data_IF_500836566904
#
_entry.id   IF_500836566904
#
_cell.length_a   1.000
_cell.length_b   1.000
_cell.length_c   1.000
_cell.angle_alpha   90.00
_cell.angle_beta   90.00
_cell.angle_gamma   90.00
#
_symmetry.space_group_name_H-M   'P 1'
#
loop_
_entity.id
_entity.type
_entity.pdbx_description
1 polymer ?
#
# COMPACT_ATOMS: atom_id res chain seq x y z
N UNK A 1 1.31 16.46 -1.45
CA UNK A 1 1.04 15.47 -2.13
C UNK A 1 1.44 14.35 -0.60
N UNK A 2 2.10 14.83 0.07
CA UNK A 2 2.41 14.02 1.60
C UNK A 2 0.68 13.78 2.65
N UNK A 3 -0.39 15.16 2.50
CA UNK A 3 -1.44 15.01 3.52
C UNK A 3 -2.51 14.18 2.62
N UNK A 4 -2.62 14.42 1.65
CA UNK A 4 -3.37 13.56 0.33
C UNK A 4 -3.22 12.10 1.10
N UNK A 5 -1.67 11.71 0.71
CA UNK A 5 -1.55 10.50 0.98
C UNK A 5 -1.61 9.58 2.23
N UNK A 6 -1.39 10.47 3.11
CA UNK A 6 -1.60 10.26 4.73
C UNK A 6 -3.43 9.89 4.76
N UNK A 7 -3.79 11.16 4.72
CA UNK A 7 -5.78 10.71 4.17
C UNK A 7 -5.96 9.46 3.86
N UNK A 8 -5.45 9.36 2.66
CA UNK A 8 -5.84 7.92 1.93
C UNK A 8 -5.30 7.02 2.74
N UNK A 9 -3.82 6.60 3.43
CA UNK A 9 -3.99 5.78 3.78
C UNK A 9 -4.43 5.37 5.36
N UNK A 10 -4.66 6.35 6.14
CA UNK A 10 -6.13 6.23 6.77
C UNK A 10 -7.15 5.74 6.77
N UNK A 11 -7.58 6.37 5.96
CA UNK A 11 -9.00 5.90 5.16
C UNK A 11 -9.56 4.16 5.01
N UNK A 12 -8.16 4.34 4.24
CA UNK A 12 -7.87 2.87 3.27
C UNK A 12 -7.57 1.62 4.62
N UNK A 13 -6.94 1.67 5.69
CA UNK A 13 -7.11 1.25 7.13
C UNK A 13 -7.74 1.58 7.87
N UNK A 14 -8.73 2.28 8.08
CA UNK A 14 -10.33 2.51 8.98
C UNK A 14 -11.00 1.40 8.14
N UNK A 15 -11.33 2.08 6.99
CA UNK A 15 -11.98 0.27 5.95
C UNK A 15 -11.74 -1.24 6.21
N UNK A 16 -10.36 -1.51 6.40
CA UNK A 16 -10.35 -2.87 6.73
C UNK A 16 -10.72 -3.09 8.44
N UNK A 17 -10.06 -2.32 8.60
CA UNK A 17 -10.33 -2.27 10.36
C UNK A 17 -12.57 -2.66 10.42
N UNK A 18 -12.80 -1.93 9.84
CA UNK A 18 -14.24 -1.67 9.55
C UNK A 18 -15.18 -3.07 8.97
N UNK A 19 -14.37 -3.91 8.13
CA UNK A 19 -14.64 -4.98 6.98
C UNK A 19 -14.05 -5.76 8.08
N UNK A 20 -12.81 -5.70 8.70
CA UNK A 20 -12.59 -7.20 8.92
C UNK A 20 -11.82 -6.94 10.82
N UNK A 21 -12.53 -7.53 11.94
CA UNK A 21 -12.23 -6.75 12.67
C UNK A 21 -10.57 -7.66 13.68
N UNK A 22 -9.81 -8.20 12.96
CA UNK A 22 -9.08 -9.49 12.83
C UNK A 22 -8.06 -8.70 11.99
N UNK A 23 -7.71 -7.11 11.72
CA UNK A 23 -7.01 -6.44 11.09
C UNK A 23 -6.02 -5.79 11.85
N UNK A 24 -4.54 -6.05 11.42
CA UNK A 24 -3.64 -6.31 12.49
C UNK A 24 -2.97 -4.80 12.32
N UNK A 25 -3.83 -3.43 12.02
CA UNK A 25 -2.86 -2.39 11.85
C UNK A 25 -4.18 -1.11 12.25
N UNK A 26 -3.86 -0.29 12.93
CA UNK A 26 -4.87 0.49 13.38
C UNK A 26 -4.94 1.54 12.17
N UNK A 27 -5.70 2.92 12.12
CA UNK A 27 -5.58 4.01 11.36
C UNK A 27 -4.30 4.30 11.68
N UNK A 28 -4.68 5.03 12.96
CA UNK A 28 -2.99 5.85 13.60
C UNK A 28 -2.16 5.28 13.90
N UNK A 29 -2.27 3.86 13.92
CA UNK A 29 -0.79 3.27 13.97
C UNK A 29 -0.20 3.29 12.34
N UNK A 30 -0.93 3.16 11.32
CA UNK A 30 -0.46 3.14 10.20
C UNK A 30 0.23 4.53 9.88
N UNK A 31 -0.44 4.94 10.22
CA UNK A 31 0.26 6.76 10.18
C UNK A 31 0.88 7.13 10.94
N UNK A 32 1.56 6.63 12.30
CA UNK A 32 2.78 7.24 13.07
C UNK A 32 3.47 6.46 12.58
N UNK A 33 3.68 5.10 12.01
CA UNK A 33 4.57 4.12 11.66
C UNK A 33 5.34 4.77 9.63
N UNK A 34 4.55 5.89 9.42
CA UNK A 34 5.27 6.51 8.50
C UNK A 34 5.53 7.83 8.33
N UNK A 35 4.87 8.46 9.58
CA UNK A 35 5.60 9.75 9.91
C UNK A 35 6.60 10.10 10.66
N UNK A 36 6.88 8.68 11.66
CA UNK A 36 7.69 8.75 12.59
C UNK A 36 9.05 8.22 11.68
N UNK A 37 10.23 9.06 11.38
CA UNK A 37 11.89 9.22 10.44
C UNK A 37 11.97 7.98 10.85
N UNK A 38 12.14 7.31 12.01
CA UNK A 38 13.30 6.24 12.87
C UNK A 38 12.38 5.22 12.30
N UNK A 39 11.44 5.29 11.82
CA UNK A 39 10.67 4.17 11.20
C UNK A 39 10.14 4.33 10.42
N UNK A 40 10.11 5.21 9.89
CA UNK A 40 9.84 5.26 7.94
C UNK A 40 9.99 4.13 6.67
N UNK A 41 11.10 3.57 6.93
CA UNK A 41 11.79 2.42 6.18
C UNK A 41 11.18 0.83 6.50
N UNK A 42 10.60 0.59 8.26
CA UNK A 42 10.56 -0.54 8.42
C UNK A 42 9.15 -0.59 8.79
N UNK A 43 8.81 0.59 9.29
CA UNK A 43 7.23 0.94 9.27
C UNK A 43 6.91 0.98 8.04
N UNK A 44 6.74 1.43 7.06
CA UNK A 44 6.08 1.36 5.76
C UNK A 44 6.12 -0.16 5.05
N UNK A 45 7.27 -0.74 5.29
CA UNK A 45 7.48 -2.29 4.94
C UNK A 45 6.29 -2.77 5.66
N UNK A 46 6.15 -3.30 6.73
CA UNK A 46 5.66 -3.55 7.96
C UNK A 46 4.07 -3.34 7.95
N UNK A 47 3.82 -2.10 7.45
CA UNK A 47 2.01 -1.23 6.66
C UNK A 47 1.90 -2.63 5.52
N UNK A 48 2.21 -2.31 4.40
CA UNK A 48 2.39 -2.78 3.63
C UNK A 48 2.03 -4.86 3.36
N UNK A 49 3.58 -5.02 4.25
CA UNK A 49 3.22 -6.45 4.22
C UNK A 49 2.30 -7.14 5.35
N UNK A 50 1.77 -6.66 6.39
CA UNK A 50 1.02 -6.87 7.41
C UNK A 50 -0.51 -6.87 6.33
N UNK A 51 -0.91 -5.83 5.42
CA UNK A 51 -2.19 -5.49 4.44
C UNK A 51 -1.57 -7.07 3.59
N UNK A 52 -0.70 -7.31 3.02
CA UNK A 52 -1.10 -8.15 2.26
C UNK A 52 -1.09 -9.73 2.86
N UNK A 53 -0.37 -10.05 4.30
CA UNK A 53 -0.61 -10.87 4.73
C UNK A 53 -2.02 -11.19 5.01
N UNK A 54 -2.66 -10.06 5.50
CA UNK A 54 -4.23 -10.11 5.47
C UNK A 54 -5.12 -10.37 4.59
N UNK A 55 -4.52 -9.63 3.28
CA UNK A 55 -5.72 -10.06 1.96
C UNK A 55 -5.35 -11.73 1.57
N UNK A 56 -4.27 -12.37 1.79
CA UNK A 56 -3.41 -13.60 1.45
C UNK A 56 -4.81 -14.69 2.60
N UNK A 57 -4.96 -14.16 3.49
CA UNK A 57 -5.46 -15.06 4.65
C UNK A 57 -7.42 -14.67 4.40
N UNK A 58 -7.60 -13.68 3.72
CA UNK A 58 -9.39 -13.76 3.47
C UNK A 58 -9.87 -14.04 2.79
N UNK A 59 -9.40 -14.19 1.48
CA UNK A 59 -10.18 -14.87 0.09
C UNK A 59 -9.54 -15.08 -0.67
N UNK A 60 -9.67 -16.10 -1.36
CA UNK A 60 -8.57 -16.39 -2.79
C UNK A 60 -8.89 -15.35 -3.91
N UNK A 61 -10.16 -14.82 -4.06
CA UNK A 61 -9.77 -13.43 -5.08
C UNK A 61 -9.02 -12.29 -4.88
N UNK A 62 -8.93 -12.37 -3.44
CA UNK A 62 -7.99 -11.38 -3.03
C UNK A 62 -5.97 -11.31 -3.17
N UNK A 63 -5.52 -12.93 -3.38
CA UNK A 63 -4.34 -13.20 -3.11
C UNK A 63 -3.82 -12.16 -4.34
N UNK A 64 -4.25 -12.41 -5.49
CA UNK A 64 -3.44 -11.78 -6.74
C UNK A 64 -3.24 -10.17 -6.19
N UNK A 65 -3.72 -9.71 -5.12
CA UNK A 65 -3.63 -8.50 -5.23
C UNK A 65 -2.87 -8.31 -4.08
N UNK A 66 -2.86 -8.86 -3.23
CA UNK A 66 -1.70 -9.30 -2.11
C UNK A 66 -0.32 -9.60 -2.51
N UNK A 67 -0.38 -10.78 -3.47
CA UNK A 67 1.05 -10.76 -4.47
C UNK A 67 1.63 -9.38 -4.84
N UNK A 68 0.78 -8.84 -5.19
CA UNK A 68 1.29 -8.38 -6.04
C UNK A 68 1.68 -6.61 -5.26
N UNK A 69 1.44 -6.37 -4.23
CA UNK A 69 1.79 -5.60 -3.12
C UNK A 69 3.21 -6.07 -2.57
N UNK A 70 3.01 -7.70 -2.54
CA UNK A 70 4.32 -7.86 -1.42
C UNK A 70 5.52 -7.77 -2.59
N UNK A 71 5.16 -7.79 -3.69
CA UNK A 71 6.36 -8.07 -4.97
C UNK A 71 7.07 -6.58 -5.35
N UNK A 72 5.93 -6.03 -5.06
CA UNK A 72 6.74 -4.22 -5.66
C UNK A 72 7.00 -3.63 -4.32
N UNK A 73 6.64 -3.70 -3.08
CA UNK A 73 7.24 -3.41 -1.80
C UNK A 73 8.83 -3.65 -1.57
N UNK A 74 9.75 -4.50 -2.25
CA UNK A 74 11.36 -4.23 -2.14
C UNK A 74 11.87 -3.33 -3.58
N UNK A 75 10.91 -3.28 -4.77
CA UNK A 75 11.37 -2.38 -5.70
C UNK A 75 11.03 -1.35 -5.59
N UNK A 76 9.63 -0.72 -4.61
CA UNK A 76 10.01 1.08 -4.22
C UNK A 76 10.80 1.00 -3.18
N UNK A 77 11.31 0.41 -2.43
CA UNK A 77 12.29 0.60 -1.22
C UNK A 77 13.87 0.86 -2.19
N UNK A 78 13.83 -0.15 -3.13
CA UNK A 78 15.51 0.04 -4.03
C UNK A 78 15.39 1.29 -5.02
N UNK A 79 14.09 1.46 -5.53
CA UNK A 79 14.77 2.40 -6.73
C UNK A 79 14.57 3.75 -5.40
N UNK A 80 13.93 3.89 -4.27
CA UNK A 80 13.70 5.33 -3.02
C UNK A 80 14.95 5.41 -2.88
N UNK A 81 15.64 4.08 -2.73
CA UNK A 81 17.46 4.07 -2.20
C UNK A 81 18.31 4.82 -3.01
N UNK A 82 18.14 4.07 -4.38
CA UNK A 82 18.44 4.75 -5.21
C UNK A 82 18.60 6.10 -5.63
N UNK A 83 17.26 6.74 -6.34
CA UNK A 83 17.34 8.00 -5.84
C UNK A 83 17.27 8.74 -5.07
N UNK A 84 17.52 8.80 -3.80
CA UNK A 84 17.90 9.43 -2.27
C UNK A 84 19.34 9.28 -2.71
N UNK A 85 20.23 8.11 -3.38
CA UNK A 85 21.55 8.57 -3.20
C UNK A 85 22.04 9.15 -4.26
N UNK A 86 21.50 9.04 -5.10
CA UNK A 86 21.46 9.76 -6.41
C UNK A 86 21.48 11.69 -6.38
N UNK A 87 20.55 11.55 -5.75
CA UNK A 87 19.75 13.00 -4.81
C UNK A 87 20.85 13.88 -4.25
N UNK A 88 21.42 12.95 -3.43
CA UNK A 88 22.01 13.17 -2.18
C UNK A 88 23.54 13.41 -3.00
N UNK A 89 24.07 12.87 -3.90
CA UNK A 89 25.55 13.34 -4.87
C UNK A 89 24.76 14.79 -5.94
N UNK A 90 23.82 15.04 -6.22
CA UNK A 90 23.70 15.80 -7.26
C UNK A 90 23.82 17.29 -6.38
N UNK A 91 22.83 17.16 -4.84
CA UNK A 91 23.06 18.46 -4.12
C UNK A 91 24.55 18.23 -3.62
N UNK A 92 25.90 17.47 -3.98
CA UNK A 92 27.03 17.35 -3.65
C UNK A 92 28.03 18.05 -4.48
N UNK A 93 27.52 17.88 -5.62
CA UNK A 93 28.21 18.39 -6.65
C UNK A 93 27.99 19.91 -6.94
N UNK A 94 29.20 20.46 -6.75
CA UNK A 94 29.54 22.30 -7.44
C UNK A 94 29.36 22.31 -8.83
N UNK A 95 29.78 21.35 -9.78
CA UNK A 95 28.75 22.01 -11.40
C UNK A 95 27.83 20.70 -11.41
N UNK A 96 27.16 21.07 -11.56
CA UNK A 96 25.49 19.77 -11.94
C UNK A 96 25.73 19.65 -13.21
N UNK A 97 26.30 18.40 -12.97
CA UNK A 97 26.05 17.53 -14.52
C UNK A 97 25.08 16.89 -14.69
N UNK A 98 24.95 17.37 -16.17
CA UNK A 98 23.72 17.02 -16.99
C UNK A 98 23.10 15.52 -17.20
N UNK A 99 24.27 14.66 -17.04
CA UNK A 99 23.83 13.07 -16.88
C UNK A 99 23.75 12.62 -15.45
N UNK A 100 24.36 13.21 -14.62
CA UNK A 100 23.34 13.02 -12.91
C UNK A 100 22.01 13.53 -13.02
N UNK A 101 22.09 14.65 -13.43
CA UNK A 101 20.92 15.03 -13.61
C UNK A 101 19.42 14.56 -13.97
N UNK A 102 20.05 13.90 -14.98
CA UNK A 102 18.79 13.34 -16.00
C UNK A 102 18.74 11.50 -15.79
N UNK A 103 19.73 11.19 -14.82
CA UNK A 103 19.62 10.06 -13.82
C UNK A 103 18.51 10.19 -12.98
N UNK A 104 18.87 10.75 -12.52
CA UNK A 104 18.41 11.44 -10.85
C UNK A 104 16.57 11.70 -11.22
N UNK A 105 16.63 12.61 -12.39
CA UNK A 105 15.20 12.86 -12.97
C UNK A 105 14.49 11.51 -13.17
N UNK A 106 15.43 10.36 -13.88
CA UNK A 106 14.69 9.02 -14.18
C UNK A 106 14.35 8.42 -13.58
N UNK A 107 15.10 8.32 -12.50
CA UNK A 107 14.82 7.89 -11.16
C UNK A 107 13.56 8.32 -10.49
N UNK A 108 13.59 9.17 -9.89
CA UNK A 108 12.18 9.80 -9.39
C UNK A 108 11.01 9.04 -10.48
N UNK A 109 10.49 9.42 -11.62
CA UNK A 109 9.25 8.83 -12.79
C UNK A 109 9.24 7.96 -12.33
N UNK A 110 10.63 6.78 -12.20
CA UNK A 110 10.43 5.66 -11.79
C UNK A 110 9.96 5.31 -10.52
N UNK A 111 10.27 5.82 -9.08
CA UNK A 111 9.71 5.51 -7.88
C UNK A 111 8.42 5.73 -7.93
N UNK A 112 8.00 7.10 -9.22
CA UNK A 112 6.60 7.53 -8.58
C UNK A 112 5.56 6.77 -9.54
N UNK A 113 5.99 5.88 -10.45
CA UNK A 113 5.42 4.63 -11.70
C UNK A 113 5.04 3.65 -10.35
N UNK A 114 6.52 3.57 -9.32
CA UNK A 114 6.03 1.78 -8.55
C UNK A 114 4.85 2.47 -7.40
N UNK A 115 4.80 3.70 -6.90
CA UNK A 115 4.13 4.30 -5.99
C UNK A 115 2.79 4.24 -6.71
N UNK A 116 2.40 4.60 -8.26
CA UNK A 116 1.14 4.50 -8.69
C UNK A 116 0.49 2.96 -8.95
N UNK A 117 1.24 2.06 -8.75
CA UNK A 117 0.90 0.83 -8.95
C UNK A 117 0.74 -0.04 -7.73
N UNK A 118 1.34 0.54 -6.70
CA UNK A 118 1.33 0.44 -5.40
C UNK A 118 -0.39 0.49 -5.02
N UNK A 119 -0.18 2.11 -4.70
CA UNK A 119 -1.67 2.51 -4.92
C UNK A 119 -2.88 1.47 -5.71
N UNK A 120 -3.06 1.61 -7.08
CA UNK A 120 -3.63 0.51 -8.05
C UNK A 120 -4.51 -0.65 -7.43
N UNK A 121 -2.68 -1.58 -6.38
CA UNK A 121 -2.40 -2.73 -6.02
C UNK A 121 -4.05 -2.37 -4.48
N UNK A 122 -3.45 -1.80 -3.89
CA UNK A 122 -3.65 -1.48 -2.32
C UNK A 122 -5.62 -1.14 -2.42
N UNK A 123 -5.85 -0.06 -3.31
CA UNK A 123 -7.16 0.28 -3.89
C UNK A 123 -8.16 -0.97 -4.42
N UNK A 124 -7.16 -1.44 -4.99
CA UNK A 124 -8.16 -2.55 -5.91
C UNK A 124 -8.36 -3.93 -5.16
N UNK A 125 -7.43 -3.96 -3.73
CA UNK A 125 -7.31 -4.95 -2.86
C UNK A 125 -8.59 -4.93 -2.00
N UNK A 126 -8.96 -3.00 -1.84
CA UNK A 126 -9.57 -3.12 -0.67
C UNK A 126 -11.15 -3.04 -1.53
N UNK A 127 -11.20 -2.97 -2.48
CA UNK A 127 -12.29 -3.42 -3.78
C UNK A 127 -13.09 -4.43 -3.43
N UNK A 128 -11.74 -5.56 -4.10
CA UNK A 128 -11.91 -6.60 -4.01
C UNK A 128 -12.77 -7.61 -2.25
N UNK A 129 -12.27 -6.86 -1.23
CA UNK A 129 -12.27 -7.04 -0.24
C UNK A 129 -13.85 -6.47 -0.03
N UNK A 130 -14.64 -5.61 0.03
CA UNK A 130 -16.01 -5.05 0.11
C UNK A 130 -16.65 -5.61 -0.80
N UNK A 131 -16.73 -6.50 -1.89
CA UNK A 131 -17.29 -6.83 -2.71
C UNK A 131 -17.20 -8.61 -2.50
N UNK A 132 -16.71 -8.99 -1.85
CA UNK A 132 -16.85 -10.21 -0.53
C UNK A 132 -17.28 -10.31 0.54
N UNK A 133 -17.36 -9.47 0.86
CA UNK A 133 -18.24 -9.07 1.91
C UNK A 133 -19.64 -8.85 1.97
N UNK A 134 -19.71 -8.02 0.97
CA UNK A 134 -21.37 -7.85 0.29
C UNK A 134 -22.08 -9.39 -0.26
N UNK A 135 -21.01 -10.36 -1.06
CA UNK A 135 -21.50 -11.53 -1.52
C UNK A 135 -21.62 -12.60 0.03
N UNK A 136 -21.23 -12.18 1.38
CA UNK A 136 -21.35 -12.82 2.21
C UNK A 136 -22.49 -12.37 2.82
N UNK A 137 -22.94 -11.62 3.10
CA UNK A 137 -24.14 -10.73 3.34
C UNK A 137 -25.38 -11.38 3.14
N UNK A 138 -25.25 -11.19 1.39
CA UNK A 138 -26.42 -11.37 0.61
C UNK A 138 -26.41 -13.26 0.72
N UNK A 139 -25.44 -14.26 0.86
CA UNK A 139 -26.03 -15.28 0.87
C UNK A 139 -26.49 -15.55 2.01
N UNK A 140 -25.38 -14.87 3.45
CA UNK A 140 -26.38 -15.41 4.96
C UNK A 140 -28.04 -14.57 5.12
N UNK A 141 -28.25 -13.68 3.93
CA UNK A 141 -29.89 -13.38 4.27
C UNK A 141 -30.68 -14.13 3.27
N UNK A 142 -30.02 -15.03 1.96
CA UNK A 142 -30.33 -15.93 1.38
C UNK A 142 -31.12 -16.96 1.98
N UNK A 143 -30.17 -17.80 3.12
CA UNK A 143 -29.78 -19.08 3.50
C UNK A 143 -30.81 -19.00 4.80
N UNK A 144 -31.25 -17.36 5.47
CA UNK A 144 -32.23 -17.30 6.82
C UNK A 144 -33.42 -16.98 6.01
N UNK A 145 -34.01 -17.14 4.59
CA UNK A 145 -35.57 -17.35 4.34
C UNK A 145 -35.78 -18.84 4.47
N UNK A 146 -36.32 -19.40 5.34
CA UNK A 146 -36.71 -20.61 4.96
C UNK A 146 -37.41 -20.93 3.73
N UNK A 147 -37.01 -22.15 2.94
CA UNK A 147 -38.13 -22.61 1.94
C UNK A 147 -39.52 -22.72 3.02
N UNK A 148 -40.72 -21.85 2.59
CA UNK A 148 -41.76 -22.08 2.67
C UNK A 148 -42.32 -22.76 1.64
N UNK A 149 -42.67 -24.19 2.32
CA UNK A 149 -42.96 -25.33 1.46
C UNK A 149 -44.32 -25.95 1.92
#
# INVERSE_FOLDING_TARGET
MTILFLGWIFLVHKEYNEIAPNYPITPGGALCRILIPFYNIVGLWTVYSNMSRFLMHLDASTVRHAVRIRTFIPFYYFSHMIYSFLNRRLLMDEEYSISLLLWTTGFEVLVSLFYLVMFVAVTSGLKAVREHQQQRALAEEGEAIPEIN
#
